data_IF_498483995773
#
_entry.id   IF_498483995773
#
_cell.length_a   1.000
_cell.length_b   1.000
_cell.length_c   1.000
_cell.angle_alpha   90.00
_cell.angle_beta   90.00
_cell.angle_gamma   90.00
#
_symmetry.space_group_name_H-M   'P 1'
#
loop_
_entity.id
_entity.type
_entity.pdbx_description
1 polymer ?
#
# COMPACT_ATOMS: atom_id res chain seq x y z
N UNK A 1 -40.10 -4.49 11.90
CA UNK A 1 -38.91 -4.93 12.91
C UNK A 1 -38.19 -6.42 12.48
N UNK A 2 -36.86 -6.39 11.45
CA UNK A 2 -36.53 -7.11 11.20
C UNK A 2 -35.12 -7.27 12.44
N UNK A 3 -35.93 -8.74 12.94
CA UNK A 3 -34.66 -9.67 14.32
C UNK A 3 -33.55 -9.24 13.49
N UNK A 4 -32.55 -8.71 14.33
CA UNK A 4 -31.15 -8.94 13.84
C UNK A 4 -30.17 -10.15 14.55
N UNK A 5 -29.94 -11.22 14.14
CA UNK A 5 -29.45 -12.47 14.31
C UNK A 5 -28.62 -12.03 14.63
N UNK A 6 -28.55 -12.26 16.23
CA UNK A 6 -27.14 -12.21 17.55
C UNK A 6 -26.44 -13.09 16.74
N UNK A 7 -24.93 -12.61 15.73
CA UNK A 7 -23.93 -13.10 15.05
C UNK A 7 -23.16 -13.48 16.36
N UNK A 8 -22.56 -14.96 16.48
CA UNK A 8 -21.94 -15.42 17.40
C UNK A 8 -20.26 -14.37 17.70
N UNK A 9 -19.97 -13.99 18.52
CA UNK A 9 -19.34 -13.12 18.93
C UNK A 9 -17.26 -14.04 18.49
N UNK A 10 -17.68 -15.25 19.03
CA UNK A 10 -16.63 -16.02 19.25
C UNK A 10 -16.09 -16.51 17.46
N UNK A 11 -16.62 -15.73 16.78
CA UNK A 11 -15.66 -16.55 15.10
C UNK A 11 -14.87 -14.75 14.28
N UNK A 12 -14.87 -14.26 15.14
CA UNK A 12 -14.14 -13.08 14.96
C UNK A 12 -12.96 -13.46 14.20
N UNK A 13 -11.98 -12.89 14.12
CA UNK A 13 -10.38 -12.84 13.27
C UNK A 13 -9.64 -11.67 13.72
N UNK A 14 -8.40 -11.45 14.24
CA UNK A 14 -8.06 -9.96 13.50
C UNK A 14 -7.51 -10.30 12.55
N UNK A 15 -7.05 -8.91 12.19
CA UNK A 15 -6.65 -8.41 10.58
C UNK A 15 -5.86 -7.01 11.05
N UNK A 16 -4.67 -7.24 9.89
CA UNK A 16 -4.62 -5.66 9.91
C UNK A 16 -5.06 -5.20 8.79
N UNK A 17 -5.04 -3.32 9.22
CA UNK A 17 -5.51 -2.80 7.64
C UNK A 17 -4.66 -2.04 6.93
N UNK A 18 -4.66 -2.83 5.24
CA UNK A 18 -3.54 -2.31 4.96
C UNK A 18 -3.51 -0.95 4.10
N UNK A 19 -4.72 -0.42 3.57
CA UNK A 19 -4.77 0.72 3.31
C UNK A 19 -4.81 1.98 4.62
N UNK A 20 -3.53 2.70 3.91
CA UNK A 20 -2.92 3.84 5.25
C UNK A 20 -4.17 4.96 5.42
N UNK A 21 -5.20 5.19 4.48
CA UNK A 21 -5.87 5.83 5.11
C UNK A 21 -6.92 5.62 6.13
N UNK A 22 -7.88 4.63 5.78
CA UNK A 22 -8.42 3.58 6.53
C UNK A 22 -7.56 3.37 7.96
N UNK A 23 -6.47 2.86 7.97
CA UNK A 23 -5.73 2.51 8.98
C UNK A 23 -5.80 3.84 9.77
N UNK A 24 -5.07 4.95 9.27
CA UNK A 24 -5.43 6.46 10.15
C UNK A 24 -6.07 6.55 10.40
N UNK A 25 -7.53 6.44 10.15
CA UNK A 25 -8.60 6.97 10.16
C UNK A 25 -8.93 6.15 11.77
N UNK A 26 -9.19 4.69 11.82
CA UNK A 26 -9.00 4.37 12.55
C UNK A 26 -8.62 3.79 14.30
N UNK A 27 -7.17 4.27 13.86
CA UNK A 27 -5.88 4.59 15.20
C UNK A 27 -6.21 6.14 15.65
N UNK A 28 -7.05 6.77 14.73
CA UNK A 28 -7.38 8.63 15.30
C UNK A 28 -8.34 8.34 15.88
N UNK A 29 -9.57 7.18 15.91
CA UNK A 29 -10.32 7.14 16.10
C UNK A 29 -10.25 6.25 17.61
N UNK A 30 -9.30 5.35 18.18
CA UNK A 30 -8.95 5.05 18.74
C UNK A 30 -9.73 3.08 18.75
N UNK A 31 -9.96 3.21 17.63
CA UNK A 31 -10.74 1.59 17.46
C UNK A 31 -9.59 1.06 17.24
N UNK A 32 -8.07 1.33 16.71
CA UNK A 32 -7.05 0.05 16.60
C UNK A 32 -6.65 -0.68 17.69
N UNK A 33 -6.04 -1.64 18.04
CA UNK A 33 -5.24 -2.54 19.09
C UNK A 33 -3.75 -1.35 19.32
N UNK A 34 -3.29 -0.73 18.35
CA UNK A 34 -1.86 -0.45 18.48
C UNK A 34 -2.00 0.66 17.62
N UNK A 35 -1.08 1.81 18.24
CA UNK A 35 -0.66 3.31 17.59
C UNK A 35 -0.15 3.45 16.46
N UNK A 36 0.49 2.37 15.76
CA UNK A 36 1.12 2.55 14.71
C UNK A 36 1.16 1.54 13.66
N UNK A 37 0.45 0.64 13.69
CA UNK A 37 -0.54 -0.10 13.09
C UNK A 37 -2.12 -0.49 13.17
N UNK A 38 -2.78 -0.36 12.03
CA UNK A 38 -4.48 -0.56 12.62
C UNK A 38 -5.06 -1.67 12.66
N UNK A 39 -4.85 -2.55 14.06
CA UNK A 39 -4.99 -3.80 14.21
C UNK A 39 -6.75 -3.92 14.67
N UNK A 40 -7.19 -4.41 13.75
CA UNK A 40 -8.75 -4.62 14.38
C UNK A 40 -9.42 -6.05 14.43
N UNK A 41 -10.57 -6.74 14.84
CA UNK A 41 -11.34 -7.53 15.39
C UNK A 41 -12.44 -7.36 14.48
N UNK A 42 -12.36 -8.85 13.31
CA UNK A 42 -13.14 -8.54 12.44
C UNK A 42 -13.85 -10.05 11.93
N UNK A 43 -14.83 -9.96 11.19
CA UNK A 43 -16.27 -11.40 11.37
C UNK A 43 -16.94 -11.04 9.78
N UNK A 44 -16.63 -12.72 9.41
CA UNK A 44 -17.17 -12.71 8.03
C UNK A 44 -18.61 -12.64 7.67
N UNK A 45 -18.86 -11.20 6.46
CA UNK A 45 -20.02 -11.29 5.77
C UNK A 45 -20.36 -12.70 5.27
N UNK A 46 -20.99 -13.83 5.37
CA UNK A 46 -21.85 -15.02 5.09
C UNK A 46 -22.99 -14.45 4.41
N UNK A 47 -23.80 -13.35 3.71
CA UNK A 47 -24.60 -13.10 2.75
C UNK A 47 -23.47 -12.12 1.55
N UNK A 48 -22.38 -12.13 1.60
CA UNK A 48 -21.79 -11.59 0.31
C UNK A 48 -20.22 -12.24 0.63
N UNK A 49 -19.62 -12.36 0.08
CA UNK A 49 -18.44 -12.85 -0.49
C UNK A 49 -17.62 -11.50 -0.67
N UNK A 50 -16.29 -11.14 -0.41
CA UNK A 50 -14.87 -10.34 0.01
C UNK A 50 -15.53 -9.10 0.69
N UNK A 51 -16.29 -9.33 1.78
CA UNK A 51 -16.45 -8.18 2.63
C UNK A 51 -16.53 -8.87 4.59
N UNK A 52 -15.81 -7.86 5.40
CA UNK A 52 -15.99 -8.62 6.63
C UNK A 52 -16.88 -7.22 7.23
N UNK A 53 -17.33 -7.60 8.29
CA UNK A 53 -17.79 -6.48 9.47
C UNK A 53 -16.83 -6.02 10.48
N UNK A 54 -16.74 -4.85 11.12
CA UNK A 54 -15.79 -4.98 12.31
C UNK A 54 -17.15 -5.23 13.82
N UNK A 55 -16.12 -6.27 14.03
CA UNK A 55 -16.76 -7.08 15.93
C UNK A 55 -17.09 -5.84 16.54
N UNK A 56 -16.49 -4.79 16.83
CA UNK A 56 -17.18 -4.25 18.15
C UNK A 56 -18.11 -3.16 17.17
N UNK A 57 -17.91 -2.56 16.41
CA UNK A 57 -19.33 -2.05 15.45
C UNK A 57 -19.44 -2.66 14.02
N UNK A 58 -20.53 -3.50 13.93
CA UNK A 58 -20.81 -4.42 13.07
C UNK A 58 -21.74 -3.76 11.97
N UNK A 59 -21.96 -2.38 12.11
CA UNK A 59 -22.52 -1.29 11.04
C UNK A 59 -21.58 -0.97 10.44
N UNK A 60 -20.09 -1.16 10.77
CA UNK A 60 -19.14 -0.95 9.63
C UNK A 60 -18.97 -2.03 9.15
N UNK A 61 -18.75 -1.80 7.43
CA UNK A 61 -18.63 -2.96 6.51
C UNK A 61 -17.03 -2.62 5.90
N UNK A 62 -15.81 -3.45 5.58
CA UNK A 62 -15.02 -3.30 5.40
C UNK A 62 -14.69 -4.12 3.91
N UNK A 63 -13.85 -3.86 2.92
CA UNK A 63 -13.72 -4.62 1.86
C UNK A 63 -12.75 -5.50 2.57
N UNK A 64 -12.35 -6.53 2.07
CA UNK A 64 -11.61 -7.58 2.84
C UNK A 64 -10.56 -7.91 1.76
N UNK A 65 -10.06 -7.15 0.65
CA UNK A 65 -9.23 -6.73 -0.12
C UNK A 65 -7.77 -5.71 0.50
N UNK A 66 -8.48 -5.09 1.51
CA UNK A 66 -7.85 -3.87 2.40
C UNK A 66 -7.13 -4.76 4.02
N UNK A 67 -7.72 -5.87 4.08
CA UNK A 67 -7.75 -6.89 5.31
C UNK A 67 -6.71 -7.79 5.36
N UNK A 68 -5.70 -7.72 5.67
CA UNK A 68 -4.91 -8.83 6.03
C UNK A 68 -4.98 -9.70 7.14
N UNK A 69 -5.35 -10.94 7.37
CA UNK A 69 -4.93 -11.93 8.37
C UNK A 69 -3.92 -12.20 9.46
N UNK A 70 -4.14 -11.75 10.74
CA UNK A 70 -3.18 -11.27 11.57
C UNK A 70 -2.58 -13.06 11.87
N UNK A 71 -0.99 -13.08 11.54
CA UNK A 71 -0.65 -14.19 11.97
C UNK A 71 -0.06 -14.08 13.19
N UNK A 72 0.14 -15.24 14.22
CA UNK A 72 0.75 -15.41 15.28
C UNK A 72 2.18 -14.79 15.53
N UNK A 73 3.27 -14.76 14.38
CA UNK A 73 4.25 -13.68 14.70
C UNK A 73 3.94 -12.38 14.18
N UNK A 74 3.43 -11.95 13.51
CA UNK A 74 2.86 -10.49 12.90
C UNK A 74 2.19 -10.72 14.56
N UNK A 75 1.75 -10.68 15.15
CA UNK A 75 1.09 -10.27 16.66
C UNK A 75 2.11 -10.51 17.87
N UNK A 76 2.55 -11.01 17.70
CA UNK A 76 4.03 -11.43 19.05
C UNK A 76 4.83 -10.01 18.65
N UNK A 77 5.13 -9.46 17.40
CA UNK A 77 5.74 -8.36 16.75
C UNK A 77 5.26 -6.83 16.91
N UNK A 78 3.60 -6.80 17.64
CA UNK A 78 3.10 -5.51 18.00
C UNK A 78 3.73 -4.78 18.80
N UNK A 79 4.17 -3.78 18.96
CA UNK A 79 4.01 -2.46 19.96
C UNK A 79 3.43 -2.44 20.21
N UNK A 80 2.80 -2.99 21.40
CA UNK A 80 1.89 -3.08 22.29
C UNK A 80 2.53 -3.55 24.02
N UNK A 81 2.00 -2.78 24.61
CA UNK A 81 1.98 -3.38 26.53
C UNK A 81 1.13 -4.88 26.40
N UNK A 82 2.13 -6.09 27.09
CA UNK A 82 1.86 -7.24 27.40
C UNK A 82 1.34 -7.47 28.45
N UNK A 83 -0.49 -6.96 27.70
CA UNK A 83 -1.57 -6.65 28.76
C UNK A 83 -2.51 -8.23 28.05
N UNK A 84 -3.35 -8.31 29.13
CA UNK A 84 -4.46 -9.11 28.63
C UNK A 84 -4.97 -9.09 27.32
N UNK A 85 -4.91 -7.82 26.92
CA UNK A 85 -5.36 -7.30 25.12
C UNK A 85 -4.19 -7.94 24.14
N UNK A 86 -3.34 -7.71 24.30
CA UNK A 86 -1.69 -8.78 23.49
C UNK A 86 -1.93 -10.40 23.43
N UNK A 87 -2.60 -10.82 25.06
CA UNK A 87 -2.83 -11.97 25.49
C UNK A 87 -3.99 -12.79 24.30
N UNK A 88 -4.93 -11.84 24.20
CA UNK A 88 -5.94 -12.42 23.81
C UNK A 88 -5.98 -12.78 22.01
N UNK A 89 -4.90 -11.64 21.88
CA UNK A 89 -4.85 -11.15 19.76
C UNK A 89 -4.01 -12.24 19.72
N UNK A 90 -2.78 -12.73 20.36
CA UNK A 90 -1.80 -14.10 20.44
C UNK A 90 -2.35 -15.14 20.41
N UNK A 91 -3.62 -15.24 21.12
CA UNK A 91 -4.08 -16.57 21.54
C UNK A 91 -4.93 -16.21 20.44
N UNK A 92 -5.75 -15.98 19.94
CA UNK A 92 -6.51 -16.08 18.76
C UNK A 92 -5.84 -16.08 17.63
N UNK A 93 -4.65 -15.89 17.42
CA UNK A 93 -4.25 -16.30 16.31
C UNK A 93 -3.16 -17.62 16.23
N UNK A 94 -2.86 -17.66 17.68
CA UNK A 94 -2.05 -19.36 17.51
C UNK A 94 -3.29 -20.23 17.71
N UNK A 95 -4.22 -20.05 17.83
CA UNK A 95 -6.01 -21.47 17.48
C UNK A 95 -6.14 -21.41 16.02
N UNK A 96 -5.60 -20.26 15.42
CA UNK A 96 -5.99 -20.00 13.98
C UNK A 96 -5.43 -21.07 13.24
N UNK A 97 -3.75 -20.81 13.99
CA UNK A 97 -2.71 -21.30 12.84
C UNK A 97 -2.43 -22.91 13.33
N UNK A 98 -2.65 -23.36 14.71
CA UNK A 98 -1.84 -24.19 15.00
C UNK A 98 -2.36 -25.44 16.60
N UNK A 99 -3.58 -24.75 17.05
CA UNK A 99 -3.95 -25.51 18.34
C UNK A 99 -5.22 -24.99 18.29
N UNK A 100 -6.06 -25.91 19.06
CA UNK A 100 -7.58 -25.15 20.25
C UNK A 100 -7.21 -24.00 20.71
N UNK A 101 -8.13 -23.54 21.35
CA UNK A 101 -8.42 -21.98 22.01
C UNK A 101 -7.53 -22.20 23.18
N UNK A 102 -8.06 -23.21 23.82
CA UNK A 102 -8.04 -23.84 25.32
C UNK A 102 -6.34 -24.15 25.62
N UNK A 103 -6.20 -24.63 24.65
CA UNK A 103 -4.47 -25.43 24.95
C UNK A 103 -3.55 -23.74 24.10
N UNK A 104 -4.05 -22.46 23.15
CA UNK A 104 -3.44 -21.51 22.51
C UNK A 104 -3.33 -21.23 24.35
N UNK A 105 -4.24 -20.46 25.02
CA UNK A 105 -4.40 -19.59 26.38
C UNK A 105 -3.40 -20.26 26.95
N UNK A 106 -3.40 -21.64 27.65
CA UNK A 106 -2.46 -22.35 28.38
C UNK A 106 -1.33 -21.68 27.96
N UNK A 107 -0.88 -22.18 26.96
CA UNK A 107 0.62 -21.96 26.29
C UNK A 107 1.03 -20.40 26.55
N UNK A 108 0.29 -19.53 26.32
CA UNK A 108 0.53 -17.93 26.24
C UNK A 108 0.62 -18.03 27.91
N UNK A 109 -0.43 -18.18 28.64
CA UNK A 109 0.09 -18.18 30.08
C UNK A 109 1.34 -18.45 30.89
N UNK A 110 1.52 -19.34 30.01
CA UNK A 110 2.94 -20.35 31.01
C UNK A 110 4.26 -19.58 30.01
N UNK A 111 3.98 -18.70 28.83
CA UNK A 111 5.15 -17.64 28.98
C UNK A 111 5.16 -16.99 30.14
N UNK A 112 6.26 -17.25 30.49
CA UNK A 112 7.09 -16.06 31.77
C UNK A 112 7.60 -14.98 31.08
N UNK A 113 6.92 -14.09 30.67
CA UNK A 113 7.57 -13.15 30.18
C UNK A 113 8.36 -11.76 31.26
N UNK A 114 8.53 -12.22 32.49
CA UNK A 114 9.59 -12.00 33.67
C UNK A 114 9.56 -12.81 35.21
N UNK A 115 9.67 -13.53 35.47
CA UNK A 115 10.73 -13.75 36.10
C UNK A 115 11.66 -15.05 36.51
N UNK A 116 12.14 -14.86 35.56
CA UNK A 116 13.83 -16.13 35.46
C UNK A 116 13.26 -17.77 35.31
N UNK A 117 12.64 -18.00 34.70
CA UNK A 117 12.96 -19.03 34.35
C UNK A 117 13.90 -19.42 33.50
N UNK A 118 15.03 -20.66 33.69
CA UNK A 118 16.43 -20.87 32.67
C UNK A 118 15.65 -21.73 31.92
N UNK A 119 15.91 -21.24 30.71
CA UNK A 119 15.35 -22.43 29.75
C UNK A 119 16.10 -23.76 29.61
N UNK A 120 17.63 -23.69 30.29
CA UNK A 120 18.01 -24.71 30.77
C UNK A 120 18.05 -25.99 30.63
N UNK A 121 16.54 -26.39 31.09
CA UNK A 121 15.65 -27.83 31.75
C UNK A 121 15.20 -28.29 30.56
N UNK A 122 15.09 -29.63 30.15
CA UNK A 122 14.71 -30.62 29.13
C UNK A 122 13.23 -30.34 28.91
N UNK A 123 12.50 -29.70 29.25
CA UNK A 123 10.96 -29.42 28.87
C UNK A 123 10.41 -29.59 27.14
N UNK A 124 8.93 -30.76 27.31
CA UNK A 124 8.00 -30.55 26.38
C UNK A 124 8.23 -29.37 25.69
N UNK A 125 7.91 -27.84 26.29
CA UNK A 125 8.54 -26.72 25.93
C UNK A 125 9.12 -26.43 24.86
N UNK A 126 10.72 -26.72 24.53
CA UNK A 126 11.81 -27.32 24.11
C UNK A 126 11.47 -27.44 23.06
N UNK A 127 10.77 -28.68 23.15
CA UNK A 127 10.19 -29.56 21.50
C UNK A 127 9.24 -29.25 20.58
N UNK A 128 8.64 -28.05 21.15
CA UNK A 128 7.26 -27.32 20.65
C UNK A 128 8.10 -26.33 19.52
N UNK A 129 8.92 -25.66 20.54
CA UNK A 129 9.05 -24.06 20.00
C UNK A 129 10.74 -24.91 19.08
N UNK A 130 11.32 -25.79 19.05
CA UNK A 130 11.77 -27.07 17.78
C UNK A 130 10.84 -26.93 17.26
N UNK A 131 9.82 -27.41 17.09
CA UNK A 131 8.90 -28.15 15.83
C UNK A 131 8.44 -26.91 15.31
N UNK A 132 8.01 -25.63 16.00
CA UNK A 132 7.77 -24.38 15.00
C UNK A 132 8.94 -23.75 14.42
N UNK A 133 10.03 -23.62 15.07
CA UNK A 133 11.17 -23.52 14.15
C UNK A 133 11.56 -24.46 12.85
N UNK A 134 11.57 -25.58 13.20
CA UNK A 134 11.68 -26.94 12.22
C UNK A 134 10.73 -26.77 11.19
N UNK A 135 9.45 -26.93 11.19
CA UNK A 135 8.72 -26.73 10.54
C UNK A 135 8.45 -24.88 9.69
N UNK A 136 9.03 -24.09 10.23
CA UNK A 136 9.54 -22.43 9.46
C UNK A 136 11.12 -22.87 8.49
N UNK A 137 11.78 -23.76 9.03
CA UNK A 137 13.16 -24.11 8.57
C UNK A 137 12.34 -25.11 7.41
N UNK A 138 11.47 -26.10 7.09
CA UNK A 138 11.29 -26.84 6.37
C UNK A 138 10.43 -26.33 5.10
N UNK A 139 9.66 -25.16 5.59
CA UNK A 139 8.83 -24.15 4.70
C UNK A 139 9.71 -23.56 3.80
N UNK A 140 10.97 -22.88 4.58
CA UNK A 140 12.24 -22.20 3.93
C UNK A 140 12.82 -22.89 2.96
N UNK A 141 13.04 -24.28 3.13
CA UNK A 141 13.70 -25.36 2.58
C UNK A 141 12.58 -25.94 1.11
N UNK A 142 11.58 -26.02 1.35
CA UNK A 142 10.46 -26.26 0.40
C UNK A 142 10.51 -24.99 -0.62
N UNK A 143 10.45 -23.82 -0.29
CA UNK A 143 10.83 -22.44 -0.68
C UNK A 143 11.73 -22.33 -1.45
N UNK A 144 12.89 -22.75 -0.91
CA UNK A 144 14.55 -22.89 -1.33
C UNK A 144 14.52 -23.65 -2.77
N UNK A 145 13.84 -25.02 -2.41
CA UNK A 145 13.96 -26.44 -3.46
C UNK A 145 12.99 -25.62 -4.60
N UNK A 146 12.31 -25.07 -4.08
CA UNK A 146 11.21 -24.77 -5.25
C UNK A 146 11.73 -24.01 -6.02
N UNK A 147 12.53 -22.34 -5.47
CA UNK A 147 13.08 -21.79 -5.90
C UNK A 147 13.98 -21.78 -6.66
N UNK A 148 14.72 -23.13 -6.54
CA UNK A 148 15.79 -23.89 -7.05
C UNK A 148 15.44 -24.34 -8.26
N UNK A 149 14.18 -24.97 -8.05
CA UNK A 149 13.40 -25.82 -8.99
C UNK A 149 13.08 -24.97 -10.20
N UNK A 150 12.59 -23.68 -9.93
CA UNK A 150 12.59 -23.10 -10.98
C UNK A 150 14.16 -22.89 -11.88
N UNK A 151 13.79 -23.10 -13.00
CA UNK A 151 15.11 -22.82 -14.06
C UNK A 151 15.30 -21.39 -14.30
N UNK A 152 15.87 -20.57 -13.45
CA UNK A 152 15.93 -19.38 -13.22
C UNK A 152 17.49 -19.70 -14.72
N UNK A 153 16.79 -19.26 -16.32
CA UNK A 153 17.17 -18.86 -16.46
C UNK A 153 17.88 -17.36 -16.92
N UNK A 154 19.19 -16.73 -16.22
CA UNK A 154 19.08 -15.41 -15.95
C UNK A 154 19.09 -14.52 -16.90
N UNK A 155 17.57 -14.26 -16.64
CA UNK A 155 16.82 -12.74 -17.21
C UNK A 155 17.88 -11.82 -16.66
N UNK A 156 18.76 -11.09 -17.28
CA UNK A 156 19.42 -9.59 -17.27
C UNK A 156 18.45 -8.49 -17.18
N UNK A 157 17.55 -8.64 -15.61
CA UNK A 157 16.27 -8.16 -15.84
C UNK A 157 17.19 -6.54 -15.18
N UNK A 158 17.70 -5.78 -16.03
CA UNK A 158 17.93 -4.29 -15.17
C UNK A 158 15.97 -3.64 -15.17
N UNK A 159 16.19 -3.77 -13.50
CA UNK A 159 14.72 -3.56 -13.45
C UNK A 159 14.99 -1.58 -13.05
N UNK A 160 15.15 -0.66 -14.06
CA UNK A 160 14.15 -0.19 -14.39
C UNK A 160 13.40 -0.39 -15.24
N UNK A 161 11.86 -0.04 -15.18
CA UNK A 161 10.52 -0.01 -15.99
C UNK A 161 11.18 0.97 -17.21
N UNK A 162 11.31 0.55 -18.35
CA UNK A 162 12.48 1.28 -19.00
C UNK A 162 11.04 2.40 -20.25
N UNK A 163 11.23 3.39 -19.28
CA UNK A 163 10.28 4.84 -19.84
C UNK A 163 10.42 5.11 -21.40
N UNK A 164 9.52 5.74 -21.49
CA UNK A 164 9.00 5.59 -23.36
C UNK A 164 10.04 6.28 -23.73
N UNK A 165 10.30 6.69 -25.06
CA UNK A 165 11.24 7.60 -25.73
C UNK A 165 9.83 8.77 -26.12
N UNK A 166 8.89 8.41 -26.08
CA UNK A 166 7.61 9.06 -26.88
C UNK A 166 6.37 8.28 -25.87
N UNK A 167 4.88 9.51 -25.16
CA UNK A 167 4.33 9.19 -24.68
C UNK A 167 3.31 10.28 -24.85
N UNK A 168 2.02 9.73 -24.92
CA UNK A 168 1.01 10.35 -24.86
C UNK A 168 0.66 11.30 -23.91
N UNK A 169 -0.47 11.98 -23.51
CA UNK A 169 -0.72 12.92 -22.71
C UNK A 169 -1.60 11.92 -21.35
N UNK A 170 -2.48 11.37 -22.22
CA UNK A 170 -3.11 10.48 -21.47
C UNK A 170 -2.47 9.37 -20.66
N UNK A 171 -1.73 8.59 -21.18
CA UNK A 171 -1.29 7.22 -20.61
C UNK A 171 0.11 8.17 -19.77
N UNK A 172 0.70 9.40 -20.32
CA UNK A 172 1.42 10.26 -18.84
C UNK A 172 1.69 10.26 -18.01
N UNK A 173 0.14 10.56 -17.65
CA UNK A 173 -1.13 11.06 -16.36
C UNK A 173 -1.43 9.39 -15.98
N UNK A 174 -1.94 8.85 -16.35
CA UNK A 174 -2.74 7.51 -16.06
C UNK A 174 -1.95 6.43 -15.74
N UNK A 175 -0.86 6.12 -16.69
CA UNK A 175 -0.16 4.78 -16.65
C UNK A 175 1.59 4.97 -16.28
N UNK A 176 1.69 5.92 -15.71
CA UNK A 176 3.40 6.23 -15.79
C UNK A 176 3.37 6.90 -14.64
N UNK A 177 2.23 7.68 -14.16
CA UNK A 177 1.82 8.72 -13.40
C UNK A 177 2.41 10.02 -13.04
N UNK A 178 3.00 10.47 -14.00
CA UNK A 178 3.73 11.36 -14.87
C UNK A 178 3.09 13.06 -14.24
N UNK A 179 3.83 13.81 -13.79
CA UNK A 179 3.77 14.98 -12.95
C UNK A 179 4.09 16.60 -13.97
N UNK A 180 3.17 17.29 -14.24
CA UNK A 180 3.03 18.37 -15.03
C UNK A 180 3.35 19.68 -14.12
N UNK A 181 4.22 20.48 -13.86
CA UNK A 181 4.45 21.49 -13.19
C UNK A 181 4.47 22.46 -14.16
N UNK A 182 4.26 24.15 -13.77
CA UNK A 182 4.24 25.12 -14.54
C UNK A 182 3.55 26.04 -14.47
N UNK A 183 3.13 27.12 -15.03
CA UNK A 183 2.53 28.42 -14.72
C UNK A 183 1.37 29.06 -15.53
N UNK A 184 0.26 28.55 -15.28
CA UNK A 184 -0.79 29.78 -16.13
C UNK A 184 -0.88 31.49 -15.64
N UNK A 185 -1.85 31.76 -16.98
CA UNK A 185 -2.06 33.57 -16.48
C UNK A 185 -3.45 33.27 -15.84
N UNK A 186 -3.50 34.07 -14.97
CA UNK A 186 -4.47 34.17 -13.72
C UNK A 186 -5.27 35.61 -14.26
N UNK A 187 -5.74 34.80 -15.27
CA UNK A 187 -7.53 35.45 -15.95
C UNK A 187 -8.35 36.16 -14.99
N UNK A 188 -8.44 35.66 -14.27
CA UNK A 188 -9.30 35.87 -12.42
C UNK A 188 -9.27 37.19 -12.00
N UNK A 189 -7.93 37.10 -11.69
CA UNK A 189 -7.06 38.03 -11.36
C UNK A 189 -7.28 39.67 -11.75
N UNK A 190 -6.77 39.42 -13.09
CA UNK A 190 -6.55 39.92 -14.19
C UNK A 190 -7.82 40.95 -14.30
N UNK A 191 -9.00 39.73 -14.29
CA UNK A 191 -9.96 40.95 -14.47
C UNK A 191 -10.89 41.52 -13.41
N UNK A 192 -10.14 41.30 -11.93
CA UNK A 192 -10.36 42.03 -10.84
C UNK A 192 -9.77 43.19 -10.23
N UNK A 193 -8.76 43.22 -11.31
CA UNK A 193 -7.57 44.32 -10.79
C UNK A 193 -7.16 45.36 -12.24
N UNK A 194 -8.30 45.62 -13.15
CA UNK A 194 -8.30 46.14 -14.41
C UNK A 194 -6.72 46.66 -14.91
N UNK A 195 -6.47 47.53 -15.62
CA UNK A 195 -5.29 46.76 -16.37
C UNK A 195 -4.07 47.47 -15.72
N UNK A 196 -3.86 47.52 -14.26
CA UNK A 196 -2.85 47.46 -14.07
C UNK A 196 -2.28 46.32 -13.70
N UNK A 197 -2.86 45.11 -14.06
CA UNK A 197 -2.63 43.41 -13.63
C UNK A 197 -2.22 42.95 -14.87
N UNK A 198 -1.52 43.25 -15.84
CA UNK A 198 -0.81 43.01 -17.12
C UNK A 198 0.08 41.71 -16.45
N UNK A 199 0.00 40.63 -16.75
CA UNK A 199 0.32 39.29 -16.62
C UNK A 199 0.80 38.46 -15.67
N UNK A 200 -0.24 38.32 -14.46
CA UNK A 200 -0.14 37.98 -13.50
C UNK A 200 0.34 36.43 -13.32
N UNK A 201 1.11 35.95 -12.97
CA UNK A 201 1.52 34.04 -13.63
C UNK A 201 1.02 33.49 -12.12
N UNK A 202 0.44 32.02 -12.56
CA UNK A 202 0.10 31.43 -11.19
C UNK A 202 0.92 30.28 -11.35
N UNK A 203 1.85 29.45 -10.23
CA UNK A 203 1.95 28.42 -10.53
C UNK A 203 1.08 27.20 -10.35
N UNK A 204 1.43 25.98 -10.54
CA UNK A 204 0.53 24.71 -10.87
C UNK A 204 1.50 23.57 -10.53
N UNK A 205 0.71 22.39 -10.50
CA UNK A 205 1.39 21.55 -10.47
C UNK A 205 -0.09 20.45 -10.12
N UNK A 206 0.10 19.13 -11.03
CA UNK A 206 -0.75 18.16 -11.11
C UNK A 206 -0.33 17.09 -11.45
N UNK A 207 -0.76 15.72 -11.33
CA UNK A 207 -0.77 14.61 -11.48
C UNK A 207 -1.87 14.09 -12.25
N UNK A 208 -2.98 14.89 -12.55
CA UNK A 208 -4.52 14.96 -12.45
C UNK A 208 -4.37 15.26 -14.15
N UNK A 209 -4.48 14.50 -14.89
CA UNK A 209 -4.84 14.72 -16.80
C UNK A 209 -6.65 15.40 -16.66
N UNK A 210 -7.09 15.71 -15.60
CA UNK A 210 -8.40 16.00 -15.80
C UNK A 210 -7.97 17.57 -15.02
N UNK A 211 -7.60 17.57 -14.25
CA UNK A 211 -6.97 19.31 -13.70
C UNK A 211 -5.72 20.03 -14.49
N UNK A 212 -5.36 18.82 -15.27
CA UNK A 212 -4.01 19.64 -16.74
C UNK A 212 -5.42 20.15 -17.56
N UNK A 213 -6.29 19.18 -17.92
CA UNK A 213 -7.04 20.08 -18.87
C UNK A 213 -8.21 20.96 -18.61
N UNK A 214 -8.27 20.84 -17.54
CA UNK A 214 -9.25 22.19 -16.99
C UNK A 214 -8.39 23.51 -17.40
N UNK A 215 -7.39 23.49 -17.04
CA UNK A 215 -5.90 24.77 -17.18
C UNK A 215 -5.69 25.16 -18.10
N UNK A 216 -5.68 24.10 -19.16
CA UNK A 216 -4.75 23.85 -20.22
C UNK A 216 -4.88 25.21 -21.33
N UNK A 217 -5.77 25.69 -21.65
CA UNK A 217 -5.89 27.00 -22.43
C UNK A 217 -5.12 28.35 -21.16
N UNK A 218 -5.30 28.14 -20.05
CA UNK A 218 -4.31 29.40 -19.55
C UNK A 218 -3.09 29.07 -19.22
N UNK A 219 -2.41 27.96 -19.29
CA UNK A 219 -1.35 27.48 -19.56
C UNK A 219 -0.26 28.22 -20.25
N UNK A 220 0.99 28.95 -19.78
CA UNK A 220 1.59 29.58 -20.10
C UNK A 220 3.12 28.90 -20.37
N UNK A 221 3.18 28.23 -19.55
CA UNK A 221 4.45 26.95 -19.31
C UNK A 221 4.29 26.29 -18.73
N UNK A 222 4.67 25.04 -18.98
CA UNK A 222 4.79 23.64 -18.59
C UNK A 222 5.90 22.61 -18.58
N UNK A 223 6.23 22.22 -17.64
CA UNK A 223 7.40 21.30 -17.25
C UNK A 223 6.47 19.85 -17.13
N UNK A 224 7.49 18.71 -17.69
CA UNK A 224 6.51 17.27 -17.62
C UNK A 224 7.63 16.12 -17.08
N UNK A 225 7.41 15.63 -16.07
CA UNK A 225 8.12 14.90 -15.07
C UNK A 225 7.56 13.54 -14.69
N UNK A 226 8.12 12.12 -15.59
CA UNK A 226 7.86 11.07 -14.70
C UNK A 226 9.25 10.55 -13.63
N UNK A 227 8.79 10.53 -12.26
CA UNK A 227 10.13 10.44 -11.28
C UNK A 227 10.45 11.65 -11.52
N UNK A 228 12.04 11.71 -11.64
CA UNK A 228 13.47 11.86 -12.13
C UNK A 228 13.37 12.52 -13.76
N UNK A 229 13.22 12.14 -14.10
CA UNK A 229 12.89 11.76 -16.01
C UNK A 229 12.07 12.90 -16.34
N UNK A 230 12.58 14.01 -17.13
CA UNK A 230 12.07 15.34 -17.44
C UNK A 230 11.55 14.87 -19.19
N UNK A 231 10.60 15.30 -19.88
CA UNK A 231 9.67 15.45 -20.80
C UNK A 231 9.43 16.69 -21.39
N UNK A 232 9.35 16.60 -22.67
CA UNK A 232 9.28 17.97 -23.56
C UNK A 232 7.98 17.36 -24.07
N UNK A 233 7.00 18.28 -24.38
CA UNK A 233 6.08 18.44 -25.65
C UNK A 233 6.88 19.40 -27.00
N UNK A 234 6.44 17.84 -27.90
CA UNK A 234 6.99 18.12 -29.16
C UNK A 234 5.41 17.80 -30.00
N UNK A 235 5.09 18.64 -30.88
CA UNK A 235 3.88 18.81 -32.36
C UNK A 235 4.63 17.93 -33.23
N UNK A 236 4.24 17.18 -33.61
CA UNK A 236 4.48 16.35 -35.08
C UNK A 236 3.87 16.92 -35.56
N UNK A 237 3.69 16.77 -36.74
CA UNK A 237 2.86 17.45 -38.22
C UNK A 237 1.78 15.90 -38.11
N UNK A 238 2.21 15.35 -38.22
CA UNK A 238 0.56 14.12 -38.79
C UNK A 238 0.08 13.27 -37.28
N UNK A 239 0.76 13.77 -36.01
CA UNK A 239 0.47 12.85 -35.12
C UNK A 239 -0.12 13.70 -33.75
N UNK A 240 0.22 14.63 -34.34
CA UNK A 240 -0.54 15.56 -33.19
C UNK A 240 0.84 15.36 -31.72
N UNK A 241 0.65 16.31 -30.94
CA UNK A 241 1.26 16.50 -29.77
C UNK A 241 1.84 15.17 -28.80
N UNK A 242 3.44 15.06 -28.68
CA UNK A 242 3.56 14.11 -27.75
C UNK A 242 4.44 14.70 -26.95
N UNK A 243 4.52 13.77 -25.73
CA UNK A 243 5.54 13.82 -24.39
C UNK A 243 6.87 13.31 -24.79
N UNK A 244 8.16 13.74 -25.21
CA UNK A 244 9.38 13.18 -25.71
C UNK A 244 10.42 13.34 -24.62
N UNK A 245 10.96 11.89 -24.05
CA UNK A 245 11.88 12.07 -23.35
C UNK A 245 13.08 12.91 -23.36
N UNK A 246 14.37 13.53 -22.60
CA UNK A 246 15.68 14.17 -22.73
C UNK A 246 15.94 13.44 -24.12
N UNK A 247 16.56 12.57 -23.95
CA UNK A 247 17.17 11.80 -24.77
C UNK A 247 16.65 11.88 -26.10
N UNK A 248 15.71 11.10 -26.37
CA UNK A 248 14.53 11.34 -27.84
C UNK A 248 14.78 12.57 -28.38
N UNK A 249 14.17 13.79 -27.90
CA UNK A 249 14.46 14.84 -27.75
C UNK A 249 15.57 15.66 -28.37
N UNK A 250 17.23 15.07 -27.99
CA UNK A 250 18.19 15.59 -27.81
C UNK A 250 18.19 14.87 -29.49
N UNK A 251 17.93 13.67 -30.07
CA UNK A 251 18.23 13.10 -30.99
C UNK A 251 17.62 13.40 -32.12
N UNK A 252 16.14 13.95 -31.68
CA UNK A 252 15.43 14.76 -33.01
C UNK A 252 15.50 16.06 -32.84
N UNK A 253 16.37 16.85 -32.30
CA UNK A 253 17.38 18.60 -32.39
C UNK A 253 18.22 18.16 -33.18
N UNK A 254 19.45 17.14 -32.82
CA UNK A 254 20.36 16.98 -33.95
C UNK A 254 19.85 16.43 -35.00
N UNK A 255 19.11 15.46 -35.21
CA UNK A 255 18.32 15.22 -36.59
C UNK A 255 17.82 16.54 -37.44
N UNK A 256 17.39 17.17 -36.64
CA UNK A 256 16.88 18.47 -37.65
C UNK A 256 17.80 19.54 -37.78
N UNK A 257 18.87 19.17 -37.70
CA UNK A 257 20.32 20.01 -37.74
C UNK A 257 21.20 19.76 -38.71
N UNK A 258 21.12 17.98 -38.95
CA UNK A 258 21.83 18.00 -40.22
C UNK A 258 21.20 17.94 -41.68
N UNK A 259 21.25 19.30 -41.86
CA UNK A 259 21.47 19.57 -43.68
C UNK A 259 22.86 19.17 -43.49
N UNK A 260 22.54 18.14 -44.95
CA UNK A 260 23.73 18.05 -46.10
C UNK A 260 23.23 18.61 -46.76
#
# INVERSE_FOLDING_TARGET
>A
MRRVKTMNKDNGYWVKVLDEEKANILISLGYSCCSDVAIIKVADDTCREGFAYWVEDYMVKLNKSYLRPLSYLDALNLDMGYNDKWREICTDCLARECFDREEAYNYLCAIDLGKGKDFSTNTRDMNIFNSVLRKELEDLHQFADKAKSFKFEPRKVSHEPQLPDEIDLYNFFEKYKGVAKGVTDDKLYAKLCGYHAYYMIKSFETGSLSKYLSIYEDIVKADYYIGNNRYHAIKFKDRGVFLVSEKRYKELKARKGCTV
#
